data_IF_662405105583
#
_entry.id   IF_662405105583
#
_cell.length_a   1.000
_cell.length_b   1.000
_cell.length_c   1.000
_cell.angle_alpha   90.00
_cell.angle_beta   90.00
_cell.angle_gamma   90.00
#
_symmetry.space_group_name_H-M   'P 1'
#
loop_
_entity.id
_entity.type
_entity.pdbx_description
1 polymer ?
#
# COMPACT_ATOMS: atom_id res chain seq x y z
N UNK A 1 13.05 48.44 -4.03
CA UNK A 1 13.04 46.61 -3.51
C UNK A 1 11.78 45.93 -3.28
N UNK A 2 12.24 44.85 -4.10
CA UNK A 2 10.54 43.50 -4.56
C UNK A 2 10.55 42.85 -2.91
N UNK A 3 9.93 42.98 -2.23
CA UNK A 3 9.92 41.94 -0.74
C UNK A 3 9.56 40.85 -1.15
N UNK A 4 10.87 40.16 -0.83
CA UNK A 4 10.68 38.48 -1.28
C UNK A 4 9.60 37.98 -0.59
N UNK A 5 8.77 37.17 -1.43
CA UNK A 5 7.73 36.36 -1.42
C UNK A 5 7.48 35.20 -0.03
N UNK A 6 6.88 35.93 1.02
CA UNK A 6 6.57 34.83 2.13
C UNK A 6 6.46 33.37 1.38
N UNK A 7 7.30 32.35 1.51
CA UNK A 7 6.67 31.25 1.37
C UNK A 7 5.71 30.91 2.40
N UNK A 8 4.46 30.37 1.68
CA UNK A 8 3.23 30.00 2.27
C UNK A 8 3.59 28.56 2.78
N UNK A 9 3.91 28.44 4.31
CA UNK A 9 3.83 27.15 4.94
C UNK A 9 2.45 26.73 5.21
N UNK A 10 2.14 25.83 4.20
CA UNK A 10 1.14 25.21 4.03
C UNK A 10 0.99 24.17 5.66
N UNK A 11 0.20 24.49 6.31
CA UNK A 11 -0.01 24.09 8.08
C UNK A 11 -0.81 22.42 7.15
N UNK A 12 0.12 21.38 7.47
CA UNK A 12 -0.74 19.83 7.29
C UNK A 12 -1.66 19.46 8.12
N UNK A 13 -2.85 19.13 7.72
CA UNK A 13 -3.56 18.78 8.62
C UNK A 13 -3.68 17.21 9.60
N UNK A 14 -4.06 17.49 11.01
CA UNK A 14 -3.77 16.72 11.75
C UNK A 14 -4.19 15.05 11.34
N UNK A 15 -4.51 14.77 10.22
CA UNK A 15 -5.07 13.41 9.66
C UNK A 15 -3.86 12.87 8.30
N UNK A 16 -3.09 13.48 7.88
CA UNK A 16 -2.22 13.87 7.18
C UNK A 16 -0.69 13.34 8.32
N UNK A 17 -0.62 14.17 9.02
CA UNK A 17 0.48 13.66 9.87
C UNK A 17 0.34 12.37 10.41
N UNK A 18 -0.82 12.10 11.01
CA UNK A 18 -0.90 10.90 11.48
C UNK A 18 -0.65 9.36 10.68
N UNK A 19 -1.54 9.89 9.21
CA UNK A 19 -1.03 8.60 8.28
C UNK A 19 0.61 8.77 8.34
N UNK A 20 1.39 10.05 7.61
CA UNK A 20 3.02 10.06 7.69
C UNK A 20 3.20 9.24 8.44
N UNK A 21 2.79 9.25 10.07
CA UNK A 21 3.50 8.84 10.99
C UNK A 21 3.52 7.13 11.14
N UNK A 22 2.33 6.93 10.20
CA UNK A 22 1.62 5.46 10.18
C UNK A 22 2.15 4.93 9.14
N UNK A 23 2.46 5.40 7.91
CA UNK A 23 3.07 5.22 6.87
C UNK A 23 4.97 4.56 7.50
N UNK A 24 5.44 5.84 7.76
CA UNK A 24 6.74 5.47 8.20
C UNK A 24 7.24 4.90 9.80
N UNK A 25 6.67 3.98 10.32
CA UNK A 25 6.34 2.97 11.26
C UNK A 25 7.12 2.07 10.90
N UNK A 26 8.22 1.34 11.53
CA UNK A 26 9.60 0.29 11.83
C UNK A 26 8.90 -0.76 11.21
N UNK A 27 7.36 -1.16 11.51
CA UNK A 27 6.61 -2.52 11.35
C UNK A 27 6.24 -2.40 10.30
N UNK A 28 5.90 -1.34 9.27
CA UNK A 28 5.40 -0.97 8.58
C UNK A 28 6.10 -1.59 6.89
N UNK A 29 5.63 -2.91 6.05
CA UNK A 29 5.75 -3.62 5.49
C UNK A 29 6.00 -2.85 4.04
N UNK A 30 6.96 -3.32 3.17
CA UNK A 30 7.03 -1.90 1.85
C UNK A 30 6.01 -2.75 1.15
N UNK A 31 5.11 -2.47 0.30
CA UNK A 31 3.92 -2.42 -0.43
C UNK A 31 3.71 -1.80 -1.69
N UNK A 32 2.96 -2.69 -2.60
CA UNK A 32 3.45 -2.10 -4.17
C UNK A 32 2.03 -2.77 -4.75
N UNK A 33 1.70 -1.92 -5.91
CA UNK A 33 -0.15 -2.34 -6.61
C UNK A 33 0.72 -3.20 -7.83
N UNK A 34 0.10 -4.33 -7.89
CA UNK A 34 0.40 -5.29 -8.68
C UNK A 34 -0.23 -4.92 -10.57
N UNK A 35 0.78 -4.40 -11.57
CA UNK A 35 -0.06 -3.86 -12.89
C UNK A 35 -1.06 -5.31 -13.20
N UNK A 36 -1.40 -4.45 -13.90
CA UNK A 36 -3.11 -5.69 -14.18
C UNK A 36 -2.17 -7.03 -15.60
N UNK A 37 -1.44 -6.19 -16.19
CA UNK A 37 -0.87 -7.29 -17.23
C UNK A 37 -0.01 -8.77 -15.94
N UNK A 38 0.61 -8.29 -15.15
CA UNK A 38 1.18 -9.00 -14.33
C UNK A 38 0.10 -10.22 -13.49
N UNK A 39 -1.12 -9.49 -12.89
CA UNK A 39 -1.85 -10.16 -12.01
C UNK A 39 -1.75 -11.55 -12.98
N UNK A 40 -2.67 -11.63 -14.39
CA UNK A 40 -3.20 -13.14 -14.47
C UNK A 40 -2.03 -14.24 -14.70
N UNK A 41 -0.76 -13.38 -14.55
CA UNK A 41 0.42 -14.46 -14.48
C UNK A 41 0.51 -15.20 -13.03
N UNK A 42 0.47 -14.03 -12.20
CA UNK A 42 0.71 -14.35 -11.01
C UNK A 42 -0.32 -15.09 -10.43
N UNK A 43 -1.72 -15.06 -10.83
CA UNK A 43 -2.85 -15.98 -10.28
C UNK A 43 -2.73 -17.33 -10.89
N UNK A 44 -2.45 -17.67 -12.33
CA UNK A 44 -1.72 -18.80 -12.80
C UNK A 44 -0.38 -19.56 -11.88
N UNK A 45 0.49 -18.96 -11.71
CA UNK A 45 2.01 -19.65 -10.62
C UNK A 45 1.30 -19.81 -9.27
N UNK A 46 0.21 -19.31 -8.78
CA UNK A 46 -0.30 -19.14 -7.51
C UNK A 46 -1.22 -20.66 -7.52
N UNK A 47 -2.01 -20.78 -8.63
CA UNK A 47 -2.82 -21.75 -9.03
C UNK A 47 -4.30 -21.28 -8.37
N UNK A 48 -4.21 -20.02 -8.02
CA UNK A 48 -5.69 -19.27 -6.63
C UNK A 48 -6.17 -18.30 -7.42
N UNK A 49 -7.82 -18.04 -7.23
CA UNK A 49 -8.82 -17.43 -7.88
C UNK A 49 -8.55 -15.95 -7.14
N UNK A 50 -8.59 -14.72 -7.45
CA UNK A 50 -8.45 -13.58 -6.70
C UNK A 50 -9.08 -13.63 -5.27
N UNK A 51 -10.46 -13.96 -5.13
CA UNK A 51 -10.94 -14.23 -4.25
C UNK A 51 -10.22 -15.58 -2.84
N UNK A 52 -9.44 -16.22 -3.49
CA UNK A 52 -8.73 -17.11 -2.47
C UNK A 52 -7.65 -16.15 -1.91
N UNK A 53 -7.02 -15.32 -2.33
CA UNK A 53 -5.95 -14.62 -1.98
C UNK A 53 -6.45 -13.62 -0.71
N UNK A 54 -5.63 -13.87 0.72
CA UNK A 54 -6.37 -12.89 1.83
C UNK A 54 -6.53 -11.52 1.44
N UNK A 55 -7.76 -11.08 2.22
CA UNK A 55 -8.34 -9.87 1.62
C UNK A 55 -7.47 -8.65 3.09
N UNK A 56 -7.49 -7.62 2.19
CA UNK A 56 -7.11 -5.95 2.36
C UNK A 56 -8.29 -5.20 2.27
N UNK A 57 -9.18 -4.31 3.25
CA UNK A 57 -9.75 -3.59 3.04
C UNK A 57 -9.47 -2.43 2.38
N UNK A 58 -9.99 -1.75 1.39
CA UNK A 58 -9.54 -0.69 0.80
C UNK A 58 -10.02 0.97 1.97
N UNK A 59 -10.14 0.50 3.15
CA UNK A 59 -9.92 1.60 4.36
C UNK A 59 -8.78 1.82 4.76
N UNK A 60 -8.02 0.32 4.81
CA UNK A 60 -6.76 0.48 5.49
C UNK A 60 -6.02 1.86 4.68
N UNK A 61 -5.01 2.51 6.03
CA UNK A 61 -4.02 3.44 5.35
C UNK A 61 -2.69 3.16 4.17
N UNK A 62 -2.30 2.02 4.57
CA UNK A 62 -1.30 1.03 3.53
C UNK A 62 -1.94 1.18 1.88
N UNK A 63 -2.91 0.72 1.86
CA UNK A 63 -3.83 0.92 0.36
C UNK A 63 -4.70 2.18 0.07
N UNK A 64 -4.99 2.97 0.92
CA UNK A 64 -5.48 4.20 0.45
C UNK A 64 -3.84 5.72 0.10
N UNK A 65 -2.53 5.24 1.00
CA UNK A 65 -1.71 5.37 0.35
C UNK A 65 -1.08 5.03 -1.36
N UNK A 66 -1.47 3.39 -1.52
CA UNK A 66 -0.87 3.27 -2.58
C UNK A 66 -1.93 3.82 -3.57
N UNK A 67 -3.38 4.07 -3.29
CA UNK A 67 -4.33 4.74 -4.37
C UNK A 67 -5.00 3.29 -4.77
N UNK A 68 -4.65 2.33 -4.12
CA UNK A 68 -5.45 0.78 -4.73
C UNK A 68 -6.98 0.96 -4.65
N UNK A 69 -7.70 0.29 -5.68
CA UNK A 69 -9.15 0.48 -5.49
C UNK A 69 -9.84 -0.85 -5.52
N UNK A 70 -10.92 -1.86 -4.73
CA UNK A 70 -10.84 -2.82 -4.65
C UNK A 70 -11.17 -3.36 -6.39
N UNK A 71 -10.97 -4.73 -6.04
CA UNK A 71 -10.48 -5.88 -7.49
C UNK A 71 -8.66 -5.61 -7.75
N UNK A 72 -7.86 -4.66 -6.93
CA UNK A 72 -6.59 -4.54 -7.27
C UNK A 72 -5.78 -5.80 -6.16
N UNK A 73 -4.85 -6.16 -6.63
CA UNK A 73 -3.85 -7.14 -6.15
C UNK A 73 -2.66 -6.14 -5.29
N UNK A 74 -2.38 -6.18 -4.30
CA UNK A 74 -1.04 -5.58 -3.76
C UNK A 74 -0.10 -6.59 -3.48
N UNK A 75 0.62 -6.75 -3.62
CA UNK A 75 2.20 -7.20 -3.11
C UNK A 75 2.93 -6.67 -1.88
N UNK A 76 3.04 -7.32 -1.11
CA UNK A 76 3.83 -7.05 0.45
C UNK A 76 5.28 -7.64 0.52
N UNK A 77 6.06 -7.05 0.81
CA UNK A 77 7.14 -7.45 0.82
C UNK A 77 7.24 -7.16 2.50
N UNK A 78 7.87 -8.59 2.83
CA UNK A 78 8.22 -8.00 4.65
C UNK A 78 9.40 -8.86 4.93
N UNK A 79 9.65 -8.41 6.16
CA UNK A 79 10.84 -9.66 6.57
C UNK A 79 10.43 -10.84 7.72
N UNK A 80 10.70 -11.82 7.33
CA UNK A 80 10.70 -12.90 7.76
C UNK A 80 11.64 -13.38 8.67
N UNK A 81 11.48 -14.09 10.31
CA UNK A 81 12.56 -14.94 11.07
C UNK A 81 12.75 -15.72 10.25
N UNK A 82 11.99 -16.56 9.56
CA UNK A 82 12.35 -17.88 9.17
C UNK A 82 12.86 -17.75 7.26
N UNK A 83 12.30 -17.09 6.64
CA UNK A 83 12.56 -16.75 5.38
C UNK A 83 13.92 -15.50 4.84
N UNK A 84 14.23 -15.08 5.51
CA UNK A 84 14.58 -13.07 5.79
C UNK A 84 13.91 -12.02 4.69
N UNK A 85 12.97 -12.64 3.49
CA UNK A 85 12.11 -11.29 3.02
C UNK A 85 11.25 -12.93 2.41
N UNK A 86 9.50 -12.46 2.48
CA UNK A 86 8.70 -12.67 2.13
C UNK A 86 7.46 -12.10 1.13
N UNK A 87 7.30 -12.51 0.24
CA UNK A 87 6.39 -11.47 -0.90
C UNK A 87 5.18 -12.13 -0.52
N UNK A 88 4.11 -11.08 0.22
CA UNK A 88 2.81 -12.14 0.25
C UNK A 88 1.81 -10.68 -0.67
N UNK A 89 0.90 -11.65 -1.01
CA UNK A 89 0.19 -10.99 -2.44
C UNK A 89 -1.52 -10.98 -1.77
N UNK A 90 -1.98 -9.61 -1.48
CA UNK A 90 -3.37 -9.73 -1.01
C UNK A 90 -4.46 -9.05 -2.07
N UNK A 91 -5.61 -9.10 -1.65
CA UNK A 91 -6.61 -8.79 -2.85
C UNK A 91 -7.81 -7.67 -2.04
N UNK A 92 -8.03 -6.48 -2.73
CA UNK A 92 -8.39 -5.40 -2.19
C UNK A 92 -9.77 -5.81 -2.38
N UNK A 93 -10.43 -5.42 -0.85
CA UNK A 93 -12.02 -5.77 -0.63
C UNK A 93 -12.70 -4.30 -0.87
N UNK A 94 -13.86 -3.69 -0.74
CA UNK A 94 -14.53 -2.68 -0.45
C UNK A 94 -14.58 -2.85 1.84
N UNK A 95 -13.91 -1.66 1.90
CA UNK A 95 -13.81 -1.60 3.07
C UNK A 95 -15.38 -0.75 4.02
#
# INVERSE_FOLDING_TARGET
>A
MPRKSTTERKRKTKAEEVLEKVLNHELMPKAEVVPKDNVKALLRRLNAAPWQLPWIRSTDPLVRSLGAKPGDIIRIIRKSPTAGEIEVYRFVVPG
#
